data_IF_360831187145
#
_entry.id   IF_360831187145
#
_cell.length_a   1.000
_cell.length_b   1.000
_cell.length_c   1.000
_cell.angle_alpha   90.00
_cell.angle_beta   90.00
_cell.angle_gamma   90.00
#
_symmetry.space_group_name_H-M   'P 1'
#
loop_
_entity.id
_entity.type
_entity.pdbx_description
1 polymer ?
#
# COMPACT_ATOMS: atom_id res chain seq x y z
N UNK A 1 21.54 -27.70 -14.78
CA UNK A 1 22.35 -29.18 -15.18
C UNK A 1 23.41 -29.57 -13.99
N UNK A 2 22.94 -30.87 -13.25
CA UNK A 2 24.58 -30.86 -12.23
C UNK A 2 25.78 -31.33 -12.64
N UNK A 3 26.94 -30.86 -12.27
CA UNK A 3 27.99 -31.75 -12.48
C UNK A 3 29.01 -30.98 -11.05
N UNK A 4 29.32 -32.30 -10.21
CA UNK A 4 30.02 -33.23 -10.32
C UNK A 4 31.30 -32.61 -9.18
N UNK A 5 31.40 -33.04 -8.31
CA UNK A 5 33.07 -34.05 -8.13
C UNK A 5 34.52 -33.49 -8.27
N UNK A 6 34.93 -33.32 -7.12
CA UNK A 6 36.37 -33.75 -7.48
C UNK A 6 36.61 -35.32 -6.27
N UNK A 7 36.80 -36.43 -6.57
CA UNK A 7 37.72 -37.29 -6.17
C UNK A 7 39.01 -37.33 -6.40
N UNK A 8 39.76 -37.90 -5.08
CA UNK A 8 41.30 -38.31 -4.44
C UNK A 8 41.39 -39.62 -3.78
N UNK A 9 41.37 -40.69 -4.92
CA UNK A 9 41.15 -42.32 -4.26
C UNK A 9 42.62 -42.66 -4.32
N UNK A 10 43.49 -42.96 -2.67
CA UNK A 10 44.00 -43.84 -2.54
C UNK A 10 44.23 -45.15 -1.32
N UNK A 11 44.78 -46.17 -1.91
CA UNK A 11 44.33 -47.71 -1.44
C UNK A 11 45.76 -47.99 -1.41
N UNK A 12 45.99 -49.20 -0.23
CA UNK A 12 45.35 -49.86 0.54
C UNK A 12 46.50 -50.12 1.48
N UNK A 13 45.72 -50.25 2.57
CA UNK A 13 45.93 -51.45 3.69
C UNK A 13 45.49 -51.32 4.62
N UNK A 14 44.84 -52.79 5.52
CA UNK A 14 43.73 -53.16 6.73
C UNK A 14 44.68 -53.72 7.63
N UNK A 15 44.29 -52.79 9.28
CA UNK A 15 44.28 -53.67 10.08
C UNK A 15 43.07 -53.30 11.00
N UNK A 16 42.55 -54.06 11.79
CA UNK A 16 41.09 -54.29 12.57
C UNK A 16 41.70 -53.01 13.95
N UNK A 17 40.61 -52.50 14.36
CA UNK A 17 40.33 -52.09 15.21
C UNK A 17 38.51 -52.66 15.89
N UNK A 18 38.23 -52.68 17.06
CA UNK A 18 37.43 -52.45 17.45
C UNK A 18 36.07 -51.45 17.32
N UNK A 19 34.74 -51.69 16.97
CA UNK A 19 33.37 -50.07 16.97
C UNK A 19 33.91 -49.48 18.32
N UNK A 20 34.90 -48.33 17.88
CA UNK A 20 34.49 -47.25 18.65
C UNK A 20 33.10 -46.90 18.65
N UNK A 21 32.39 -46.41 19.41
CA UNK A 21 31.46 -46.15 20.21
C UNK A 21 31.56 -44.54 19.98
N UNK A 22 31.81 -43.93 18.97
CA UNK A 22 31.33 -42.49 19.03
C UNK A 22 29.86 -42.16 19.41
N UNK A 23 30.14 -41.62 20.92
CA UNK A 23 29.24 -41.15 20.59
C UNK A 23 29.10 -39.82 20.45
N UNK A 24 27.80 -39.67 19.21
CA UNK A 24 27.26 -38.30 18.63
C UNK A 24 27.15 -37.06 20.02
N UNK A 25 28.16 -36.64 20.49
CA UNK A 25 28.27 -35.35 21.12
C UNK A 25 27.09 -34.54 20.00
N UNK A 26 25.96 -34.63 20.44
CA UNK A 26 25.17 -33.59 20.29
C UNK A 26 25.40 -32.32 20.66
N UNK A 27 25.93 -31.54 20.06
CA UNK A 27 26.59 -29.90 20.45
C UNK A 27 25.15 -29.34 20.50
N UNK A 28 24.62 -29.01 21.48
CA UNK A 28 23.76 -28.46 22.01
C UNK A 28 23.76 -26.89 21.57
N UNK A 29 22.65 -26.85 20.78
CA UNK A 29 23.09 -25.63 19.63
C UNK A 29 22.76 -24.60 20.39
N UNK A 30 23.63 -23.21 20.88
CA UNK A 30 23.86 -22.37 21.75
C UNK A 30 22.71 -21.35 21.41
N UNK A 31 22.08 -21.38 22.57
CA UNK A 31 20.35 -20.98 22.61
C UNK A 31 20.62 -19.16 22.79
N UNK A 32 20.62 -18.66 21.13
CA UNK A 32 20.93 -17.69 21.20
C UNK A 32 19.49 -16.52 21.42
N UNK A 33 18.26 -17.42 21.73
CA UNK A 33 17.40 -16.95 22.45
C UNK A 33 17.66 -16.50 23.69
N UNK A 34 18.21 -17.02 24.88
CA UNK A 34 18.77 -16.41 26.14
C UNK A 34 19.77 -15.74 26.38
N UNK A 35 20.07 -14.82 25.67
CA UNK A 35 21.06 -13.96 26.13
C UNK A 35 20.29 -12.99 26.12
N UNK A 36 21.54 -12.29 27.30
CA UNK A 36 20.90 -11.17 28.21
C UNK A 36 20.42 -9.70 27.14
N UNK A 37 19.32 -9.02 27.61
CA UNK A 37 18.97 -7.97 26.96
C UNK A 37 20.04 -6.93 26.34
N UNK A 38 20.62 -7.03 27.38
CA UNK A 38 21.90 -5.53 26.94
C UNK A 38 22.70 -6.17 26.42
N UNK A 39 22.94 -7.36 25.94
CA UNK A 39 23.94 -7.76 25.19
C UNK A 39 23.51 -7.85 23.59
N UNK A 40 22.02 -8.15 23.75
CA UNK A 40 20.89 -8.45 22.31
C UNK A 40 21.19 -6.82 21.70
N UNK A 41 21.00 -6.08 23.10
CA UNK A 41 21.22 -4.94 21.91
C UNK A 41 22.08 -4.03 21.91
N UNK A 42 23.12 -4.14 22.40
CA UNK A 42 24.59 -3.99 21.98
C UNK A 42 24.93 -4.46 20.39
N UNK A 43 24.61 -5.92 20.31
CA UNK A 43 24.44 -6.19 19.07
C UNK A 43 23.77 -5.72 18.01
N UNK A 44 22.42 -5.48 18.49
CA UNK A 44 21.65 -4.56 17.63
C UNK A 44 21.94 -3.23 17.26
N UNK A 45 22.67 -2.37 18.06
CA UNK A 45 22.86 -1.01 17.76
C UNK A 45 24.53 -1.44 16.69
N UNK A 46 25.20 -2.54 16.57
CA UNK A 46 26.31 -2.27 15.78
C UNK A 46 25.86 -2.85 13.76
N UNK A 47 24.54 -3.53 14.17
CA UNK A 47 23.90 -4.12 13.19
C UNK A 47 23.86 -2.72 12.25
N UNK A 48 23.90 -3.28 10.47
CA UNK A 48 23.39 -2.40 9.71
C UNK A 48 22.05 -2.44 9.61
N UNK A 49 21.08 -1.42 9.12
CA UNK A 49 19.34 -1.09 9.13
C UNK A 49 18.41 -2.55 8.39
N UNK A 50 19.13 -3.38 7.30
CA UNK A 50 18.09 -4.16 6.96
C UNK A 50 18.90 -5.70 8.13
N UNK A 51 20.19 -6.07 8.72
CA UNK A 51 19.98 -6.80 9.65
C UNK A 51 19.47 -6.68 11.12
N UNK A 52 19.12 -5.02 11.38
CA UNK A 52 18.03 -4.89 12.42
C UNK A 52 16.93 -5.29 12.11
N UNK A 53 16.19 -5.15 11.17
CA UNK A 53 15.08 -5.34 10.34
C UNK A 53 15.15 -7.11 10.61
N UNK A 54 16.10 -7.89 10.22
CA UNK A 54 15.80 -9.37 10.57
C UNK A 54 16.19 -9.57 11.78
N UNK A 55 16.76 -9.02 13.02
CA UNK A 55 17.02 -9.21 14.03
C UNK A 55 15.95 -8.59 14.58
N UNK A 56 15.10 -7.94 14.44
CA UNK A 56 13.27 -7.42 15.28
C UNK A 56 12.64 -8.49 14.63
N UNK A 57 12.70 -9.09 13.48
CA UNK A 57 11.83 -10.12 13.28
C UNK A 57 12.07 -11.60 13.93
N UNK A 58 13.12 -11.57 14.66
CA UNK A 58 13.64 -12.74 15.17
C UNK A 58 12.82 -13.70 15.91
N UNK A 59 12.60 -12.67 17.75
CA UNK A 59 11.85 -13.30 18.40
C UNK A 59 11.95 -12.08 19.38
N UNK A 60 11.21 -12.34 20.43
CA UNK A 60 10.50 -11.33 21.41
C UNK A 60 11.75 -10.41 22.09
N UNK A 61 12.57 -11.21 22.38
CA UNK A 61 13.64 -11.06 23.01
C UNK A 61 14.77 -10.12 22.31
N UNK A 62 14.62 -10.19 20.68
CA UNK A 62 15.61 -9.61 19.94
C UNK A 62 14.33 -7.94 19.48
N UNK A 63 13.42 -8.06 19.18
CA UNK A 63 11.86 -7.02 18.99
C UNK A 63 12.41 -5.84 20.12
N UNK A 64 12.61 -6.36 21.18
CA UNK A 64 12.48 -5.77 22.62
C UNK A 64 14.04 -5.06 22.40
N UNK A 65 15.37 -5.52 22.14
CA UNK A 65 16.42 -4.98 22.02
C UNK A 65 16.73 -3.77 20.76
N UNK A 66 15.59 -4.22 19.77
CA UNK A 66 15.63 -2.92 18.48
C UNK A 66 15.07 -2.04 19.05
N UNK A 67 13.71 -1.45 20.27
CA UNK A 67 13.29 -0.91 20.44
C UNK A 67 14.15 0.63 21.45
N UNK A 68 14.77 0.29 21.31
CA UNK A 68 16.11 1.27 22.12
C UNK A 68 17.12 2.20 21.12
N UNK A 69 16.93 1.65 19.92
CA UNK A 69 17.41 2.18 18.73
C UNK A 69 16.25 2.22 17.56
N UNK A 70 15.19 3.00 17.35
CA UNK A 70 14.04 2.59 16.91
C UNK A 70 14.02 2.54 14.86
N UNK A 71 13.84 1.87 14.38
CA UNK A 71 14.07 1.92 12.69
C UNK A 71 13.26 2.58 12.07
N UNK A 72 13.95 3.50 11.12
CA UNK A 72 12.56 4.61 10.49
C UNK A 72 11.49 4.30 9.95
N UNK A 73 10.61 4.80 10.34
CA UNK A 73 9.28 4.07 9.78
C UNK A 73 8.15 5.48 9.21
N UNK A 74 7.43 5.74 8.72
CA UNK A 74 7.59 4.46 7.12
C UNK A 74 8.53 4.57 6.17
N UNK A 75 8.68 3.70 5.64
CA UNK A 75 9.46 3.54 4.64
C UNK A 75 9.03 3.17 3.33
N UNK A 76 9.63 3.81 2.15
CA UNK A 76 9.14 4.12 0.92
C UNK A 76 9.57 2.43 0.37
N UNK A 77 8.63 1.22 0.01
CA UNK A 77 8.71 0.21 -0.85
C UNK A 77 8.81 0.48 -2.26
N UNK A 78 9.90 0.11 -2.77
CA UNK A 78 10.02 0.02 -4.06
C UNK A 78 10.41 -1.00 -4.80
N UNK A 79 9.85 -1.88 -6.01
CA UNK A 79 10.23 -2.51 -6.72
C UNK A 79 10.55 -2.54 -7.96
N UNK A 80 10.97 -3.27 -8.51
CA UNK A 80 11.57 -2.96 -10.37
C UNK A 80 10.39 -4.01 -10.99
N UNK A 81 9.69 -2.70 -11.65
CA UNK A 81 8.50 -3.47 -12.35
C UNK A 81 8.80 -3.98 -13.65
N UNK A 82 10.23 -3.84 -14.15
CA UNK A 82 10.28 -4.37 -15.75
C UNK A 82 10.64 -5.77 -15.07
N UNK A 83 11.01 -6.44 -14.48
CA UNK A 83 10.87 -7.30 -14.54
C UNK A 83 9.83 -8.45 -13.72
N UNK A 84 9.59 -7.93 -13.07
CA UNK A 84 8.41 -8.27 -11.17
C UNK A 84 9.12 -10.06 -10.89
N UNK A 85 10.11 -10.55 -11.76
CA UNK A 85 10.98 -11.81 -11.28
C UNK A 85 11.85 -11.35 -10.15
N UNK A 86 12.31 -10.11 -9.96
CA UNK A 86 12.86 -9.39 -8.68
C UNK A 86 12.20 -10.13 -7.49
N UNK A 87 12.70 -11.53 -6.62
CA UNK A 87 13.09 -11.14 -5.43
C UNK A 87 13.30 -10.36 -4.22
N UNK A 88 13.62 -9.38 -4.57
CA UNK A 88 13.98 -7.80 -3.95
C UNK A 88 13.30 -6.97 -4.18
N UNK A 89 12.99 -5.75 -2.56
CA UNK A 89 12.34 -4.53 -2.73
C UNK A 89 13.49 -3.89 -2.40
N UNK A 90 13.66 -2.52 -2.56
CA UNK A 90 14.26 -1.58 -2.43
C UNK A 90 13.51 -0.81 -1.18
N UNK A 91 13.68 -0.11 0.17
CA UNK A 91 13.24 0.72 0.74
C UNK A 91 14.33 2.02 1.26
N UNK A 92 13.46 2.72 0.99
CA UNK A 92 13.76 3.97 0.85
C UNK A 92 13.16 5.33 2.54
N UNK A 93 14.07 5.26 3.56
CA UNK A 93 13.99 6.08 4.13
C UNK A 93 13.87 7.79 3.84
N UNK A 94 12.30 8.25 3.70
CA UNK A 94 12.24 10.00 3.45
C UNK A 94 13.11 10.67 4.79
N UNK A 95 13.07 10.28 6.11
CA UNK A 95 13.40 10.96 7.13
C UNK A 95 15.23 10.78 6.89
N UNK A 96 15.89 10.25 6.94
CA UNK A 96 16.94 9.68 7.21
C UNK A 96 18.14 9.64 5.46
N UNK A 97 17.04 10.02 4.73
CA UNK A 97 18.11 9.41 2.94
C UNK A 97 18.27 8.19 2.76
N UNK A 98 18.00 7.26 3.35
CA UNK A 98 19.08 6.01 3.84
C UNK A 98 18.25 5.21 2.91
N UNK A 99 18.64 4.03 2.50
CA UNK A 99 18.28 3.37 1.13
C UNK A 99 19.30 2.18 1.71
N UNK A 100 17.97 0.96 1.33
CA UNK A 100 18.53 -0.46 1.35
C UNK A 100 17.53 -1.58 0.29
N UNK A 101 18.60 -2.76 0.20
CA UNK A 101 17.97 -3.77 -0.83
C UNK A 101 17.29 -4.84 0.35
N UNK A 102 16.27 -5.46 0.81
CA UNK A 102 16.38 -6.85 1.37
C UNK A 102 15.65 -7.60 0.57
N UNK A 103 16.42 -9.09 0.45
CA UNK A 103 15.88 -10.07 -0.32
C UNK A 103 16.63 -11.36 0.29
N UNK A 104 16.63 -12.75 0.13
CA UNK A 104 15.36 -13.52 -0.66
C UNK A 104 13.72 -12.82 -0.53
N UNK A 105 12.86 -12.37 -1.18
CA UNK A 105 11.52 -12.44 -0.83
C UNK A 105 10.74 -13.07 -2.24
N UNK A 106 10.85 -14.38 -2.24
CA UNK A 106 10.07 -15.40 -3.48
C UNK A 106 8.72 -15.08 -3.21
N UNK A 107 7.99 -15.15 -2.15
CA UNK A 107 6.60 -14.63 -2.18
C UNK A 107 6.05 -13.49 -3.14
N UNK A 108 7.29 -12.38 -3.68
CA UNK A 108 6.79 -11.43 -4.53
C UNK A 108 7.16 -11.46 -6.14
N UNK A 109 7.55 -12.89 -6.32
CA UNK A 109 7.55 -13.16 -7.60
C UNK A 109 6.00 -13.08 -8.31
N UNK A 110 6.28 -12.02 -9.62
CA UNK A 110 5.28 -12.11 -10.61
C UNK A 110 3.91 -11.60 -9.71
N UNK A 111 4.39 -10.95 -8.53
CA UNK A 111 2.81 -9.96 -7.90
C UNK A 111 2.86 -8.64 -8.22
N UNK A 112 2.00 -7.48 -7.82
CA UNK A 112 2.04 -6.21 -7.77
C UNK A 112 1.78 -6.22 -6.45
N UNK A 113 2.22 -5.46 -5.41
CA UNK A 113 1.97 -4.73 -4.13
C UNK A 113 0.44 -3.78 -4.31
N UNK A 114 -0.72 -4.07 -3.83
CA UNK A 114 -1.96 -3.19 -4.43
C UNK A 114 -2.61 -3.14 -2.87
N UNK A 115 -1.39 -2.74 -1.94
CA UNK A 115 -1.68 -2.34 -0.16
C UNK A 115 -0.62 -2.71 0.44
N UNK A 116 -1.07 -1.87 1.87
CA UNK A 116 -0.03 -2.18 3.02
C UNK A 116 -1.11 -1.80 4.04
N UNK A 117 -0.63 -2.22 5.14
CA UNK A 117 -1.48 -2.03 6.60
C UNK A 117 -0.22 -2.38 7.56
N UNK A 118 0.05 -1.93 9.05
CA UNK A 118 0.75 -2.63 9.82
C UNK A 118 1.68 -3.66 9.61
N UNK A 119 3.19 -3.56 9.15
CA UNK A 119 4.06 -4.72 8.87
C UNK A 119 3.24 -5.69 7.08
N UNK A 120 2.05 -5.77 6.94
CA UNK A 120 1.25 -6.24 5.59
C UNK A 120 1.17 -5.88 4.55
N UNK A 121 1.73 -6.66 3.53
CA UNK A 121 1.86 -6.09 1.97
C UNK A 121 -0.01 -7.12 1.90
N UNK A 122 -0.63 -6.35 0.43
CA UNK A 122 -1.85 -6.85 0.30
C UNK A 122 -1.04 -6.98 -0.92
N UNK A 123 -0.81 -8.23 -2.06
CA UNK A 123 0.33 -8.63 -3.38
C UNK A 123 -1.09 -9.06 -4.41
N UNK A 124 -0.93 -8.99 -5.44
CA UNK A 124 -1.72 -9.00 -6.23
C UNK A 124 -1.04 -10.13 -7.29
N UNK A 125 -1.26 -10.92 -7.47
CA UNK A 125 -0.75 -11.93 -8.94
C UNK A 125 -1.29 -11.76 -10.75
N UNK A 126 -0.46 -12.54 -11.22
CA UNK A 126 -1.52 -12.49 -13.00
C UNK A 126 -2.65 -12.58 -12.75
N UNK A 127 -3.20 -13.29 -11.54
CA UNK A 127 -4.64 -14.06 -12.11
C UNK A 127 -5.67 -13.15 -11.28
N UNK A 128 -5.33 -11.85 -10.57
CA UNK A 128 -5.75 -11.11 -9.69
C UNK A 128 -6.26 -11.66 -8.57
N UNK A 129 -5.83 -12.87 -7.79
CA UNK A 129 -5.50 -13.55 -6.99
C UNK A 129 -4.82 -12.43 -5.76
N UNK A 130 -5.71 -12.02 -4.72
CA UNK A 130 -4.90 -11.50 -3.48
C UNK A 130 -4.41 -12.36 -2.75
N UNK A 131 -3.36 -11.63 -2.04
CA UNK A 131 -3.32 -12.21 -1.18
C UNK A 131 -2.13 -11.41 0.40
N UNK A 132 -2.42 -11.59 1.32
CA UNK A 132 -1.54 -10.75 2.76
C UNK A 132 -0.55 -11.28 2.73
N UNK A 133 0.68 -10.41 2.82
CA UNK A 133 2.00 -11.46 3.06
C UNK A 133 2.81 -9.76 4.27
N UNK A 134 2.97 -10.94 5.26
CA UNK A 134 3.85 -10.25 5.98
C UNK A 134 5.88 -10.11 5.78
N UNK A 135 5.96 -8.94 5.30
CA UNK A 135 7.42 -9.07 4.84
C UNK A 135 8.55 -9.49 5.77
N UNK A 136 8.24 -9.47 6.94
CA UNK A 136 9.02 -9.81 8.25
C UNK A 136 9.26 -11.25 8.77
N UNK A 137 7.89 -11.78 8.79
CA UNK A 137 7.89 -13.36 9.35
C UNK A 137 7.91 -14.01 7.73
N UNK A 138 7.35 -13.43 6.80
CA UNK A 138 7.35 -14.41 5.89
C UNK A 138 5.70 -14.96 5.50
N UNK A 139 4.86 -15.05 6.36
CA UNK A 139 3.61 -15.24 6.41
C UNK A 139 2.43 -15.07 5.72
N UNK A 140 1.78 -15.61 4.58
CA UNK A 140 0.90 -15.56 3.77
C UNK A 140 -0.74 -16.26 4.18
N UNK A 141 -1.19 -15.32 4.02
CA UNK A 141 -2.80 -15.26 4.02
C UNK A 141 -3.24 -14.93 2.78
N UNK A 142 -3.95 -16.28 2.15
CA UNK A 142 -4.56 -16.63 0.74
C UNK A 142 -6.27 -15.70 0.75
N UNK A 143 -6.41 -15.24 0.23
CA UNK A 143 -8.07 -14.16 0.28
C UNK A 143 -8.46 -15.18 -0.68
N UNK A 144 -10.05 -15.75 -0.91
CA UNK A 144 -10.25 -15.84 -1.96
C UNK A 144 -10.53 -15.49 -2.92
N UNK A 145 -10.29 -16.40 -4.12
CA UNK A 145 -10.07 -15.68 -6.17
C UNK A 145 -11.04 -15.06 -6.22
N UNK A 146 -10.45 -13.53 -6.77
CA UNK A 146 -11.64 -12.61 -7.20
C UNK A 146 -12.25 -13.09 -8.43
N UNK A 147 -11.64 -13.69 -9.10
CA UNK A 147 -12.40 -14.31 -10.66
C UNK A 147 -13.59 -15.21 -10.48
N UNK A 148 -13.28 -16.10 -9.44
CA UNK A 148 -14.13 -17.01 -9.83
C UNK A 148 -15.54 -17.12 -8.72
N UNK A 149 -15.64 -15.61 -8.41
CA UNK A 149 -17.27 -14.93 -7.22
C UNK A 149 -18.14 -15.51 -8.42
N UNK A 150 -18.94 -16.27 -7.94
CA UNK A 150 -20.48 -16.82 -8.91
C UNK A 150 -21.52 -15.68 -8.90
N UNK A 151 -21.15 -14.82 -8.09
CA UNK A 151 -21.69 -13.04 -7.73
C UNK A 151 -21.49 -12.11 -9.31
N UNK A 152 -20.87 -12.64 -10.26
CA UNK A 152 -19.99 -11.44 -11.19
C UNK A 152 -21.40 -11.45 -11.74
N UNK A 153 -22.53 -11.97 -12.01
CA UNK A 153 -23.98 -11.34 -12.72
C UNK A 153 -23.64 -10.07 -12.30
N UNK A 154 -23.60 -8.90 -12.43
CA UNK A 154 -24.57 -7.68 -12.04
C UNK A 154 -25.86 -7.70 -12.60
N UNK A 155 -27.06 -7.55 -11.23
CA UNK A 155 -28.44 -7.41 -11.92
C UNK A 155 -28.98 -6.25 -12.31
N UNK A 156 -28.11 -5.40 -13.36
CA UNK A 156 -27.88 -4.64 -14.28
C UNK A 156 -27.07 -4.57 -15.33
N UNK A 157 -27.99 -4.43 -16.58
CA UNK A 157 -26.82 -4.12 -17.34
C UNK A 157 -26.53 -2.44 -17.50
N UNK A 158 -25.86 -2.19 -17.45
CA UNK A 158 -25.34 -0.50 -17.04
C UNK A 158 -24.59 -0.13 -18.70
N UNK A 159 -26.23 0.03 -19.47
CA UNK A 159 -26.38 0.63 -20.98
C UNK A 159 -25.38 1.76 -21.26
N UNK A 160 -24.38 2.54 -20.27
CA UNK A 160 -23.89 3.83 -20.91
C UNK A 160 -22.47 3.30 -20.56
N UNK A 161 -21.79 3.06 -21.73
CA UNK A 161 -20.60 2.17 -21.98
C UNK A 161 -19.38 1.38 -20.65
N UNK A 162 -19.89 0.43 -21.39
CA UNK A 162 -18.42 -0.38 -20.56
C UNK A 162 -18.09 -2.25 -21.57
N UNK A 163 -17.53 -2.36 -22.01
CA UNK A 163 -17.19 -3.95 -22.34
C UNK A 163 -17.60 -4.72 -20.68
N UNK A 164 -18.14 -5.91 -20.36
CA UNK A 164 -18.38 -6.54 -19.83
C UNK A 164 -16.70 -6.39 -18.76
N UNK A 165 -16.64 -6.46 -17.40
CA UNK A 165 -15.55 -7.04 -16.82
C UNK A 165 -14.81 -8.64 -17.06
N UNK A 166 -15.94 -9.66 -17.68
CA UNK A 166 -15.87 -10.85 -18.35
C UNK A 166 -14.93 -11.01 -19.59
N UNK A 167 -15.98 -9.99 -20.06
CA UNK A 167 -15.27 -9.46 -22.04
C UNK A 167 -14.03 -9.25 -22.03
N UNK A 168 -13.71 -7.89 -21.46
CA UNK A 168 -12.34 -7.50 -21.06
C UNK A 168 -11.02 -8.61 -20.40
N UNK A 169 -11.90 -9.08 -19.30
CA UNK A 169 -11.02 -10.22 -18.85
C UNK A 169 -10.45 -11.30 -20.51
N UNK A 170 -11.28 -11.85 -21.04
CA UNK A 170 -11.08 -12.81 -21.84
C UNK A 170 -10.32 -12.09 -23.16
N UNK A 171 -10.57 -10.89 -22.99
CA UNK A 171 -10.00 -10.31 -24.52
C UNK A 171 -8.37 -9.89 -23.60
N UNK A 172 -8.02 -9.48 -22.55
CA UNK A 172 -7.19 -9.83 -21.62
C UNK A 172 -6.27 -11.47 -22.11
N UNK A 173 -6.83 -12.22 -21.39
CA UNK A 173 -6.40 -13.82 -21.34
C UNK A 173 -6.33 -14.30 -23.31
N UNK A 174 -6.80 -13.75 -24.22
CA UNK A 174 -6.82 -13.69 -25.31
C UNK A 174 -5.47 -12.91 -26.32
N UNK A 175 -4.82 -12.25 -25.75
CA UNK A 175 -4.42 -11.45 -26.19
C UNK A 175 -3.22 -10.98 -25.18
N UNK A 176 -2.56 -11.61 -24.61
CA UNK A 176 -2.11 -11.89 -23.23
C UNK A 176 -1.27 -10.64 -22.97
N UNK A 177 -2.79 -10.02 -22.40
CA UNK A 177 -2.15 -8.65 -21.68
C UNK A 177 -3.14 -8.54 -20.46
N UNK A 178 -2.42 -9.82 -19.51
CA UNK A 178 -3.15 -9.92 -18.10
C UNK A 178 -2.33 -9.09 -17.17
N UNK A 179 -0.94 -8.88 -17.46
CA UNK A 179 -0.76 -7.73 -16.65
C UNK A 179 -0.79 -6.15 -16.44
N UNK A 180 -1.47 -5.22 -17.56
CA UNK A 180 -1.85 -4.39 -17.75
C UNK A 180 -3.31 -4.57 -17.63
N UNK A 181 -4.06 -5.87 -17.70
CA UNK A 181 -5.09 -6.08 -17.35
C UNK A 181 -5.67 -5.92 -15.34
N UNK A 182 -4.41 -6.84 -14.76
CA UNK A 182 -4.60 -6.64 -13.42
C UNK A 182 -4.17 -5.42 -12.67
N UNK A 183 -3.23 -4.27 -13.65
CA UNK A 183 -2.67 -3.28 -13.04
C UNK A 183 -3.82 -2.16 -13.98
N UNK A 184 -4.71 -2.08 -14.30
CA UNK A 184 -5.90 -1.35 -14.64
C UNK A 184 -6.91 -1.76 -13.91
N UNK A 185 -7.65 -3.26 -13.20
CA UNK A 185 -8.58 -3.16 -12.91
C UNK A 185 -8.57 -3.14 -11.27
N UNK A 186 -7.40 -3.56 -10.71
CA UNK A 186 -7.45 -3.22 -9.10
C UNK A 186 -6.58 -2.67 -8.86
N UNK A 187 -7.15 -1.21 -8.69
CA UNK A 187 -6.49 0.09 -8.11
C UNK A 187 -6.08 -0.07 -6.54
N UNK A 188 -6.43 -0.58 -5.64
CA UNK A 188 -6.09 -0.75 -4.11
C UNK A 188 -7.00 -1.61 -3.22
N UNK A 189 -6.17 -2.36 -2.26
CA UNK A 189 -6.85 -3.05 -0.97
C UNK A 189 -6.37 -2.36 -0.63
N UNK A 190 -7.55 -2.55 0.69
CA UNK A 190 -7.07 -2.05 2.71
C UNK A 190 -7.70 -3.14 2.94
N UNK A 191 -7.24 -3.56 4.46
CA UNK A 191 -7.56 -4.55 4.91
C UNK A 191 -7.37 -4.71 6.37
N UNK A 192 -7.88 -5.25 7.43
CA UNK A 192 -8.04 -4.95 8.81
C UNK A 192 -6.35 -5.24 9.84
N UNK A 193 -6.20 -4.36 10.90
CA UNK A 193 -4.99 -4.55 11.22
C UNK A 193 -4.48 -6.03 11.90
N UNK A 194 -3.30 -6.47 11.60
CA UNK A 194 -2.94 -7.59 12.35
C UNK A 194 -4.08 -9.08 11.99
N UNK A 195 -3.54 -8.93 10.62
CA UNK A 195 -4.68 -10.02 9.61
C UNK A 195 -3.63 -11.38 10.28
N UNK A 196 -4.61 -12.57 10.56
CA UNK A 196 -4.56 -14.00 10.65
C UNK A 196 -5.38 -14.60 9.61
N UNK A 197 -4.64 -16.26 9.39
CA UNK A 197 -5.77 -16.75 8.54
C UNK A 197 -7.00 -17.41 9.21
N UNK A 198 -7.29 -17.17 10.51
CA UNK A 198 -8.87 -17.05 11.06
C UNK A 198 -9.34 -15.58 11.43
N UNK A 199 -8.82 -14.57 11.38
CA UNK A 199 -9.43 -13.21 11.27
C UNK A 199 -8.62 -12.03 10.85
N UNK A 200 -9.48 -11.80 9.61
CA UNK A 200 -9.05 -10.75 8.66
C UNK A 200 -9.90 -9.84 8.12
N UNK A 201 -10.63 -9.02 8.02
CA UNK A 201 -11.33 -8.92 6.95
C UNK A 201 -10.81 -7.61 5.47
N UNK A 202 -10.65 -8.02 4.68
CA UNK A 202 -10.06 -7.20 3.24
C UNK A 202 -11.32 -6.34 2.37
N UNK A 203 -11.20 -5.31 2.18
CA UNK A 203 -12.00 -4.45 0.79
C UNK A 203 -11.13 -4.55 -0.10
N UNK A 204 -11.32 -4.42 -1.18
CA UNK A 204 -11.37 -4.42 -2.49
C UNK A 204 -11.68 -3.43 -3.42
N UNK A 205 -10.73 -2.32 -3.73
CA UNK A 205 -11.41 -1.50 -5.02
C UNK A 205 -10.67 -1.51 -6.67
N UNK A 206 -11.60 -2.02 -6.96
CA UNK A 206 -11.38 -2.79 -8.40
C UNK A 206 -12.28 -2.15 -9.70
N UNK A 207 -11.51 -2.26 -11.22
CA UNK A 207 -12.45 -1.76 -11.96
C UNK A 207 -12.48 -0.90 -12.91
N UNK A 208 -12.89 -0.26 -14.35
CA UNK A 208 -13.41 1.14 -15.00
C UNK A 208 -13.67 2.04 -14.46
N UNK A 209 -14.96 1.43 -14.08
CA UNK A 209 -15.71 2.99 -13.36
C UNK A 209 -15.62 2.19 -12.01
N UNK A 210 -14.56 2.34 -11.02
CA UNK A 210 -14.04 1.65 -9.99
C UNK A 210 -15.51 1.24 -8.84
N UNK A 211 -15.68 -0.21 -8.73
CA UNK A 211 -16.49 -0.40 -7.59
C UNK A 211 -15.57 -1.02 -6.13
N UNK A 212 -16.39 -1.42 -5.71
CA UNK A 212 -15.79 -1.93 -4.11
C UNK A 212 -16.39 -3.35 -3.37
N UNK A 213 -15.88 -4.68 -2.89
CA UNK A 213 -15.96 -5.59 -2.79
C UNK A 213 -15.17 -5.65 -1.10
N UNK A 214 -15.81 -6.70 -0.89
CA UNK A 214 -15.16 -7.62 0.60
C UNK A 214 -15.31 -8.61 0.68
N UNK A 215 -14.27 -8.98 1.13
CA UNK A 215 -14.33 -10.48 2.10
C UNK A 215 -13.75 -10.44 3.23
N UNK A 216 -13.60 -11.69 4.48
CA UNK A 216 -13.42 -12.08 5.82
C UNK A 216 -12.90 -13.34 6.09
N UNK A 217 -12.19 -13.51 6.88
CA UNK A 217 -11.98 -15.03 7.62
C UNK A 217 -12.68 -15.90 7.39
N UNK A 218 -12.77 -17.16 7.06
CA UNK A 218 -13.92 -18.18 6.38
C UNK A 218 -14.57 -18.02 5.66
N UNK A 219 -15.10 -16.40 5.06
CA UNK A 219 -15.50 -16.48 3.39
C UNK A 219 -14.57 -17.28 2.50
N UNK A 220 -15.21 -17.77 1.10
CA UNK A 220 -15.15 -18.55 0.00
C UNK A 220 -15.07 -17.58 -1.40
N UNK A 221 -15.80 -16.52 -1.32
CA UNK A 221 -16.25 -15.44 -1.81
C UNK A 221 -15.68 -14.29 -1.50
N UNK A 222 -16.04 -13.03 -2.51
CA UNK A 222 -15.75 -11.94 -2.57
C UNK A 222 -17.55 -11.25 -2.56
N UNK A 223 -17.46 -10.45 -1.61
CA UNK A 223 -18.99 -10.28 -1.65
C UNK A 223 -18.99 -8.48 -1.78
N UNK A 224 -19.77 -8.00 -3.22
CA UNK A 224 -19.92 -7.13 -3.40
C UNK A 224 -20.81 -5.69 -2.95
N UNK A 225 -19.76 -4.46 -2.93
CA UNK A 225 -20.98 -3.69 -1.87
C UNK A 225 -21.51 -2.08 -2.75
N UNK A 226 -21.67 -2.93 -3.77
CA UNK A 226 -21.49 -1.79 -5.27
C UNK A 226 -22.97 -1.43 -5.32
N UNK A 227 -23.30 -0.08 -5.59
CA UNK A 227 -24.58 0.35 -5.45
C UNK A 227 -25.16 0.63 -6.53
N UNK A 228 -26.88 1.25 -6.60
CA UNK A 228 -28.03 0.83 -7.57
C UNK A 228 -27.65 2.11 -7.66
N UNK A 229 -26.99 2.32 -9.18
CA UNK A 229 -26.96 3.87 -9.30
C UNK A 229 -27.00 4.03 -11.07
N UNK A 230 -27.93 4.90 -11.68
CA UNK A 230 -28.24 4.76 -13.39
C UNK A 230 -27.50 5.99 -13.60
N UNK A 231 -26.64 6.85 -12.88
CA UNK A 231 -25.75 7.73 -13.03
C UNK A 231 -24.56 7.54 -13.01
N UNK A 232 -22.90 8.11 -13.74
CA UNK A 232 -21.93 7.75 -13.19
C UNK A 232 -21.50 7.97 -11.99
N UNK A 233 -21.51 7.05 -10.61
CA UNK A 233 -21.30 6.94 -9.86
C UNK A 233 -20.18 5.83 -9.38
N UNK A 234 -19.15 6.10 -8.46
CA UNK A 234 -18.42 5.42 -8.68
C UNK A 234 -17.23 5.97 -7.33
N UNK A 235 -16.07 4.50 -7.08
CA UNK A 235 -15.66 4.83 -6.06
C UNK A 235 -13.97 5.14 -6.30
N UNK A 236 -13.46 6.80 -5.60
CA UNK A 236 -12.46 6.64 -5.76
C UNK A 236 -10.74 6.33 -5.06
N UNK A 237 -11.01 6.23 -3.79
CA UNK A 237 -10.70 5.96 -2.76
C UNK A 237 -11.01 4.65 -1.78
N UNK A 238 -10.76 4.05 -1.13
CA UNK A 238 -10.99 3.18 0.05
C UNK A 238 -9.49 3.58 1.11
N UNK A 239 -10.00 3.08 2.67
CA UNK A 239 -9.47 3.20 3.70
C UNK A 239 -9.99 2.42 4.81
N UNK A 240 -8.89 1.94 5.43
CA UNK A 240 -9.09 1.00 6.91
C UNK A 240 -8.80 2.05 7.81
N UNK A 241 -9.60 2.11 8.81
CA UNK A 241 -9.35 2.76 9.79
C UNK A 241 -10.53 2.34 11.69
N UNK A 242 -9.65 2.34 12.36
CA UNK A 242 -10.14 1.79 13.96
C UNK A 242 -11.26 0.88 13.52
N UNK A 243 -10.71 -0.31 12.94
CA UNK A 243 -12.11 -1.55 12.72
C UNK A 243 -12.56 -1.05 11.79
N UNK A 244 -12.97 -0.24 11.64
CA UNK A 244 -14.39 0.04 10.06
C UNK A 244 -13.24 0.77 8.89
N UNK A 245 -14.08 0.46 7.86
CA UNK A 245 -13.77 0.50 6.53
C UNK A 245 -14.57 2.00 5.72
N UNK A 246 -13.82 2.97 5.39
CA UNK A 246 -13.88 4.06 4.81
C UNK A 246 -14.23 4.10 3.26
N UNK A 247 -14.99 4.87 2.54
CA UNK A 247 -14.41 5.36 0.97
C UNK A 247 -15.19 6.39 0.81
N UNK A 248 -14.61 7.04 -0.20
CA UNK A 248 -14.49 8.02 -1.16
C UNK A 248 -15.11 8.13 -2.50
N UNK A 249 -16.49 8.62 -2.76
CA UNK A 249 -16.97 8.71 -4.00
C UNK A 249 -16.80 9.61 -5.34
N UNK A 250 -16.43 9.64 -6.53
CA UNK A 250 -16.36 10.64 -7.32
C UNK A 250 -16.96 11.96 -7.24
N UNK A 251 -18.10 12.15 -6.40
CA UNK A 251 -18.96 12.99 -5.61
C UNK A 251 -18.74 13.66 -4.80
N UNK A 252 -17.57 13.14 -4.04
CA UNK A 252 -16.85 13.54 -2.59
C UNK A 252 -17.78 12.71 -1.12
N UNK A 253 -18.56 12.00 -1.68
CA UNK A 253 -19.40 11.30 -0.66
C UNK A 253 -18.41 10.39 0.19
N UNK A 254 -18.56 10.39 1.47
CA UNK A 254 -17.83 9.25 2.57
C UNK A 254 -18.64 8.69 2.98
N UNK A 255 -18.68 7.50 2.97
CA UNK A 255 -19.25 6.06 3.25
C UNK A 255 -18.68 5.15 4.61
N UNK A 256 -19.28 4.85 5.57
CA UNK A 256 -18.78 4.14 6.14
C UNK A 256 -18.76 2.70 6.29
N UNK A 257 -18.27 1.60 6.87
CA UNK A 257 -18.49 0.41 6.19
C UNK A 257 -18.17 -0.21 7.81
N UNK A 258 -19.24 -1.17 8.20
CA UNK A 258 -19.00 -1.91 9.63
C UNK A 258 -19.36 -3.73 8.96
N UNK A 259 -17.96 -4.36 8.44
CA UNK A 259 -18.22 -5.37 8.16
C UNK A 259 -17.66 -6.36 9.06
N UNK A 260 -17.71 -6.03 10.45
CA UNK A 260 -17.25 -6.99 11.68
C UNK A 260 -18.27 -8.11 11.82
N UNK A 261 -19.65 -7.81 11.63
CA UNK A 261 -20.73 -8.90 11.88
C UNK A 261 -20.94 -9.43 10.68
N UNK A 262 -22.25 -9.88 10.49
CA UNK A 262 -22.50 -11.79 9.60
C UNK A 262 -22.66 -10.47 8.25
N UNK A 263 -23.21 -9.35 8.21
CA UNK A 263 -24.12 -8.73 7.46
C UNK A 263 -22.96 -7.46 6.81
N UNK A 264 -23.04 -6.70 6.18
CA UNK A 264 -22.14 -5.57 6.22
C UNK A 264 -23.21 -4.26 6.71
N UNK A 265 -23.15 -3.15 7.25
CA UNK A 265 -23.67 -2.22 8.08
C UNK A 265 -22.65 -1.11 7.18
N UNK A 266 -23.66 -0.71 6.01
CA UNK A 266 -23.47 1.19 5.80
C UNK A 266 -23.83 2.08 6.30
N UNK A 267 -23.05 3.13 6.40
CA UNK A 267 -23.48 4.63 6.70
C UNK A 267 -23.28 5.63 6.29
N UNK A 268 -24.05 6.64 5.54
CA UNK A 268 -23.15 7.89 4.92
C UNK A 268 -22.93 8.71 6.29
N UNK A 269 -21.48 9.33 6.17
CA UNK A 269 -20.82 9.91 6.90
C UNK A 269 -20.73 11.44 6.10
N UNK A 270 -20.73 11.41 5.39
CA UNK A 270 -20.55 12.91 4.57
C UNK A 270 -21.24 12.48 3.60
N UNK A 271 -22.19 13.83 3.01
CA UNK A 271 -23.12 14.19 1.98
C UNK A 271 -22.23 14.43 1.07
N UNK A 272 -22.63 14.05 -0.27
CA UNK A 272 -21.34 14.64 -1.63
C UNK A 272 -21.44 16.09 -1.52
N UNK A 273 -20.43 17.08 -2.33
CA UNK A 273 -20.25 18.03 -2.60
C UNK A 273 -20.99 18.30 -4.02
N UNK A 274 -22.09 19.34 -3.66
CA UNK A 274 -23.20 20.30 -4.09
C UNK A 274 -22.39 20.62 -5.16
N UNK A 275 -22.51 20.67 -6.29
CA UNK A 275 -22.10 20.74 -7.81
C UNK A 275 -21.58 22.50 -7.95
N UNK A 276 -23.14 23.20 -7.43
CA UNK A 276 -23.17 24.52 -7.85
C UNK A 276 -22.52 25.24 -6.69
N UNK A 277 -22.32 24.67 -5.57
CA UNK A 277 -21.57 25.24 -4.11
C UNK A 277 -20.43 25.31 -4.85
N UNK A 278 -19.60 26.83 -4.05
CA UNK A 278 -18.37 27.44 -3.97
C UNK A 278 -18.04 26.20 -2.63
N UNK A 279 -16.85 25.50 -2.86
CA UNK A 279 -15.96 25.35 -1.57
C UNK A 279 -14.31 26.35 -1.97
N UNK A 280 -13.62 26.10 -1.33
CA UNK A 280 -11.66 26.31 -1.04
C UNK A 280 -11.87 27.84 -2.10
N UNK A 281 -11.81 28.85 -2.04
CA UNK A 281 -11.02 30.08 -2.75
C UNK A 281 -12.18 30.02 -4.18
N UNK A 282 -13.39 29.99 -4.11
CA UNK A 282 -14.20 30.11 -4.79
C UNK A 282 -14.38 29.04 -5.64
N UNK A 283 -13.72 27.53 -5.57
CA UNK A 283 -13.78 26.30 -6.43
C UNK A 283 -15.20 25.73 -6.16
N UNK A 284 -15.85 25.60 -7.26
CA UNK A 284 -17.44 24.87 -7.36
C UNK A 284 -17.01 23.23 -7.08
N UNK A 285 -18.45 22.59 -6.32
CA UNK A 285 -17.99 21.06 -6.04
C UNK A 285 -17.95 20.46 -7.40
N UNK A 286 -18.33 21.09 -8.81
CA UNK A 286 -18.23 20.32 -10.00
C UNK A 286 -16.92 20.43 -10.37
N UNK A 287 -16.11 21.33 -10.57
CA UNK A 287 -14.62 21.69 -10.24
C UNK A 287 -14.17 20.63 -9.40
N UNK A 288 -13.93 20.40 -8.41
CA UNK A 288 -13.71 19.39 -7.00
C UNK A 288 -13.68 17.73 -7.44
N UNK A 289 -14.60 17.67 -8.13
CA UNK A 289 -15.29 16.11 -8.26
C UNK A 289 -15.03 15.46 -9.87
N UNK A 290 -14.32 16.36 -10.75
CA UNK A 290 -14.31 16.64 -11.83
C UNK A 290 -12.86 16.36 -12.10
N UNK A 291 -12.19 17.35 -11.53
CA UNK A 291 -10.50 17.88 -11.83
C UNK A 291 -9.44 17.23 -10.93
N UNK A 292 -9.99 16.70 -9.58
CA UNK A 292 -9.11 16.13 -8.83
C UNK A 292 -9.38 14.58 -7.99
N UNK A 293 -8.44 13.95 -8.21
CA UNK A 293 -8.08 12.79 -7.59
C UNK A 293 -8.05 12.82 -6.07
N UNK A 294 -9.34 12.16 -4.93
CA UNK A 294 -9.38 11.80 -4.09
C UNK A 294 -8.42 11.07 -3.22
N UNK A 295 -7.80 11.44 -2.00
CA UNK A 295 -7.29 10.19 -1.10
C UNK A 295 -8.23 10.70 0.19
N UNK A 296 -8.62 9.82 1.18
CA UNK A 296 -9.25 9.68 2.66
C UNK A 296 -7.38 9.45 3.18
N UNK A 297 -7.83 10.20 4.47
CA UNK A 297 -6.81 10.45 5.69
C UNK A 297 -7.79 10.19 7.01
N UNK A 298 -7.03 9.30 8.06
CA UNK A 298 -7.91 9.22 9.35
C UNK A 298 -6.46 9.38 10.70
N UNK A 299 -6.56 9.88 11.21
CA UNK A 299 -5.75 10.08 12.20
C UNK A 299 -5.61 9.46 13.67
N UNK A 300 -4.98 9.09 14.67
CA UNK A 300 -5.76 8.73 15.44
C UNK A 300 -5.86 9.43 16.55
N UNK A 301 -6.32 10.37 16.73
CA UNK A 301 -7.85 11.08 16.97
C UNK A 301 -8.91 11.04 16.21
N UNK A 302 -9.26 10.26 15.60
CA UNK A 302 -10.43 10.58 14.49
C UNK A 302 -10.41 11.24 13.84
N UNK A 303 -9.61 12.48 13.57
CA UNK A 303 -10.02 13.39 12.62
C UNK A 303 -9.52 13.34 11.51
N UNK A 304 -10.45 13.39 10.49
CA UNK A 304 -11.09 13.20 9.33
C UNK A 304 -9.81 14.29 8.23
N UNK A 305 -9.69 13.69 6.83
CA UNK A 305 -8.64 14.64 5.93
C UNK A 305 -9.32 13.99 4.59
N UNK A 306 -9.38 14.77 3.57
CA UNK A 306 -9.62 14.38 2.28
C UNK A 306 -7.94 15.64 1.06
N UNK A 307 -7.26 14.63 0.76
CA UNK A 307 -6.45 15.34 0.01
C UNK A 307 -6.82 14.97 -1.19
N UNK A 308 -6.83 16.17 -1.88
CA UNK A 308 -6.95 16.40 -3.32
C UNK A 308 -5.85 16.76 -4.33
N UNK A 309 -5.49 15.53 -5.17
CA UNK A 309 -4.70 16.14 -6.15
C UNK A 309 -4.96 16.36 -7.57
N UNK A 310 -4.76 17.68 -8.56
CA UNK A 310 -5.20 17.95 -9.99
C UNK A 310 -4.56 16.78 -10.74
N UNK A 311 -6.24 16.51 -11.38
CA UNK A 311 -5.73 15.32 -12.49
C UNK A 311 -4.57 16.03 -13.65
N UNK A 312 -3.93 15.77 -14.38
CA UNK A 312 -3.42 16.22 -14.91
C UNK A 312 -3.93 15.53 -16.21
N UNK A 313 -4.98 16.81 -16.91
CA UNK A 313 -5.83 16.86 -17.86
C UNK A 313 -5.31 17.61 -18.84
N UNK A 314 -4.60 17.50 -19.87
CA UNK A 314 -4.43 17.77 -21.61
C UNK A 314 -5.39 18.37 -22.38
N UNK A 315 -6.44 18.40 -21.57
CA UNK A 315 -7.67 19.15 -22.59
C UNK A 315 -8.66 20.26 -21.50
N UNK A 316 -7.31 21.02 -21.34
CA UNK A 316 -8.01 22.17 -20.88
C UNK A 316 -8.90 23.35 -22.22
N UNK A 317 -10.56 23.18 -22.26
CA UNK A 317 -10.77 24.24 -23.48
C UNK A 317 -9.88 25.27 -23.41
N UNK A 318 -9.96 25.72 -23.87
CA UNK A 318 -9.03 26.99 -24.33
C UNK A 318 -10.13 28.72 -23.71
N UNK A 319 -11.19 28.28 -22.50
CA UNK A 319 -12.17 29.02 -22.55
C UNK A 319 -11.58 30.28 -21.60
N UNK A 320 -10.06 30.91 -21.59
CA UNK A 320 -9.85 31.65 -20.31
C UNK A 320 -10.33 32.67 -19.12
N UNK A 321 -11.22 31.84 -18.52
CA UNK A 321 -12.35 32.32 -17.80
C UNK A 321 -12.24 31.32 -16.41
N UNK A 322 -11.59 30.91 -16.66
CA UNK A 322 -11.44 29.95 -14.96
C UNK A 322 -9.47 30.02 -14.60
N UNK A 323 -9.18 30.82 -12.97
CA UNK A 323 -8.00 30.59 -12.60
C UNK A 323 -7.93 29.47 -12.92
N UNK A 324 -6.45 29.24 -12.59
CA UNK A 324 -5.45 27.68 -13.10
C UNK A 324 -6.03 26.74 -11.41
N UNK A 325 -6.43 25.74 -11.58
CA UNK A 325 -6.97 25.23 -10.17
C UNK A 325 -5.39 24.81 -9.58
N UNK A 326 -5.43 24.81 -8.19
CA UNK A 326 -4.42 24.26 -7.40
C UNK A 326 -3.97 22.73 -7.79
N UNK A 327 -2.48 22.73 -7.71
CA UNK A 327 -2.16 21.37 -7.92
C UNK A 327 -2.18 20.74 -6.69
N UNK A 328 -2.63 20.38 -5.49
CA UNK A 328 -3.32 20.20 -4.47
C UNK A 328 -3.91 20.97 -3.77
N UNK A 329 -5.05 20.29 -3.18
CA UNK A 329 -5.52 21.04 -2.25
C UNK A 329 -5.65 19.64 -0.74
N UNK A 330 -6.11 20.22 0.57
CA UNK A 330 -6.45 19.54 1.68
C UNK A 330 -7.66 20.29 2.29
N UNK A 331 -8.64 19.18 2.40
CA UNK A 331 -9.91 19.45 3.17
C UNK A 331 -10.04 18.75 4.32
N UNK A 332 -10.46 19.42 5.62
CA UNK A 332 -10.54 18.70 6.86
C UNK A 332 -12.29 18.71 7.12
N UNK A 333 -12.36 17.58 8.04
CA UNK A 333 -13.80 17.35 8.18
C UNK A 333 -13.89 18.35 9.45
N UNK A 334 -15.40 18.93 9.26
CA UNK A 334 -16.22 19.93 10.32
C UNK A 334 -17.71 19.30 10.51
N UNK A 335 -18.42 18.63 11.17
CA UNK A 335 -19.19 18.35 11.39
C UNK A 335 -20.19 19.07 11.61
N UNK A 336 -20.20 20.17 12.38
CA UNK A 336 -20.68 21.07 12.59
C UNK A 336 -20.84 22.19 12.14
N UNK A 337 -20.94 21.40 10.75
CA UNK A 337 -21.00 22.59 9.88
C UNK A 337 -21.94 21.91 8.27
N UNK A 338 -23.13 23.05 7.83
CA UNK A 338 -23.76 22.69 7.00
C UNK A 338 -22.59 21.94 5.31
N UNK A 339 -21.34 22.64 5.61
CA UNK A 339 -20.64 22.07 4.15
C UNK A 339 -19.56 21.88 5.76
N UNK A 340 -19.88 19.92 5.76
CA UNK A 340 -19.10 19.03 6.45
C UNK A 340 -17.80 19.33 6.17
N UNK A 341 -17.22 19.72 4.71
CA UNK A 341 -15.47 19.97 4.09
C UNK A 341 -15.25 21.15 4.49
N UNK A 342 -14.29 21.34 5.37
CA UNK A 342 -13.59 22.81 5.30
C UNK A 342 -11.77 22.80 4.81
N UNK A 343 -11.38 24.08 4.31
CA UNK A 343 -10.33 24.59 4.17
C UNK A 343 -9.11 23.67 5.44
N UNK A 344 -8.19 23.18 4.88
CA UNK A 344 -7.03 23.55 5.72
C UNK A 344 -5.31 23.21 5.58
N UNK A 345 -4.54 24.34 6.26
CA UNK A 345 -2.89 24.42 5.74
C UNK A 345 -2.72 23.31 6.86
N UNK A 346 -3.12 22.94 8.20
CA UNK A 346 -3.12 22.62 8.86
C UNK A 346 -3.67 21.02 9.51
N UNK A 347 -2.67 19.77 9.84
CA UNK A 347 -2.44 18.46 9.94
C UNK A 347 -2.16 18.60 11.94
N UNK A 348 -2.05 19.46 12.32
CA UNK A 348 -1.86 19.62 13.49
C UNK A 348 -0.08 19.38 14.02
N UNK A 349 0.71 19.48 13.09
CA UNK A 349 1.83 18.90 12.70
C UNK A 349 1.93 17.55 12.26
N UNK A 350 0.88 17.08 12.17
CA UNK A 350 1.23 15.70 11.38
C UNK A 350 1.77 15.30 9.97
N UNK A 351 2.19 13.97 9.93
CA UNK A 351 3.28 13.99 8.15
C UNK A 351 2.48 12.94 7.77
N UNK A 352 1.74 12.92 6.30
CA UNK A 352 0.98 12.43 5.99
C UNK A 352 0.84 11.53 5.01
N UNK A 353 1.17 10.07 4.34
CA UNK A 353 2.13 9.69 3.49
C UNK A 353 1.29 8.87 2.69
N UNK A 354 1.11 9.07 1.62
CA UNK A 354 -0.12 8.93 0.16
C UNK A 354 0.56 7.59 -0.79
N UNK A 355 -0.11 6.84 -1.22
CA UNK A 355 0.06 6.02 -1.96
C UNK A 355 -0.90 4.49 -2.55
N UNK A 356 -0.74 3.69 -3.21
CA UNK A 356 -1.51 2.55 -3.48
C UNK A 356 -1.89 2.02 -2.08
N UNK A 357 -1.37 2.21 -0.94
CA UNK A 357 -1.77 1.63 0.33
C UNK A 357 -2.49 2.25 1.44
N UNK A 358 -3.18 1.56 2.58
CA UNK A 358 -4.09 2.38 3.64
C UNK A 358 -2.92 3.75 3.89
N UNK A 359 -3.81 4.65 3.95
CA UNK A 359 -2.50 6.12 4.11
C UNK A 359 -2.47 6.10 5.56
N UNK A 360 -0.98 6.61 5.63
CA UNK A 360 -0.19 6.79 7.04
C UNK A 360 -0.55 7.99 7.44
N UNK A 361 -1.17 8.33 8.44
CA UNK A 361 -1.13 10.11 9.26
C UNK A 361 0.03 9.63 10.50
N UNK A 362 0.99 10.50 10.86
CA UNK A 362 1.75 10.12 12.17
C UNK A 362 2.21 11.62 12.63
N UNK A 363 2.08 11.70 13.74
CA UNK A 363 2.78 13.35 14.46
C UNK A 363 4.32 13.15 14.07
N UNK A 364 4.36 14.54 13.93
CA UNK A 364 5.95 14.56 13.35
C UNK A 364 6.80 14.61 14.78
N UNK A 365 6.50 14.59 15.92
CA UNK A 365 7.03 14.44 17.34
C UNK A 365 7.56 12.56 17.12
N UNK A 366 6.77 11.95 17.02
CA UNK A 366 7.29 10.21 16.66
C UNK A 366 7.89 10.40 14.89
N UNK A 367 8.24 11.14 14.42
CA UNK A 367 9.16 11.35 12.92
C UNK A 367 10.41 12.14 13.32
N UNK A 368 11.47 12.00 13.73
CA UNK A 368 12.54 12.96 14.45
C UNK A 368 13.51 13.45 13.15
N UNK A 369 13.20 14.65 13.16
CA UNK A 369 13.75 15.13 11.52
C UNK A 369 13.10 15.57 10.79
N UNK A 370 12.22 15.28 10.79
CA UNK A 370 10.48 15.79 10.04
C UNK A 370 10.03 17.00 10.38
N UNK A 371 9.62 17.64 9.86
CA UNK A 371 8.71 18.74 10.27
C UNK A 371 7.32 18.35 9.70
N UNK A 372 6.02 18.72 10.44
CA UNK A 372 4.58 18.69 10.61
C UNK A 372 4.26 19.32 9.35
N UNK A 373 3.00 19.12 9.19
CA UNK A 373 2.25 19.48 7.97
C UNK A 373 2.58 19.41 6.25
N UNK A 374 3.59 18.24 6.73
CA UNK A 374 3.99 17.78 5.28
C UNK A 374 3.53 16.25 4.55
N UNK A 375 3.26 16.34 3.30
CA UNK A 375 2.18 15.68 2.76
C UNK A 375 3.35 15.01 1.41
N UNK A 376 3.96 13.79 2.23
CA UNK A 376 4.41 12.85 1.36
C UNK A 376 4.03 11.98 0.25
N UNK A 377 4.81 11.77 -0.62
CA UNK A 377 3.76 11.29 -2.04
C UNK A 377 5.55 11.10 -3.36
N UNK A 378 4.83 10.04 -4.43
CA UNK A 378 5.46 10.52 -5.80
C UNK A 378 4.56 10.87 -6.45
N UNK A 379 5.18 12.22 -7.01
CA UNK A 379 4.95 12.62 -8.03
C UNK A 379 5.16 12.25 -9.61
N UNK A 380 4.42 11.86 -10.76
CA UNK A 380 4.89 11.24 -12.05
C UNK A 380 4.62 12.70 -12.98
N UNK A 381 5.93 13.30 -13.33
CA UNK A 381 5.89 13.92 -14.08
C UNK A 381 5.98 13.21 -15.98
N UNK A 382 5.16 13.80 -16.84
CA UNK A 382 5.94 13.77 -18.07
C UNK A 382 7.24 13.72 -18.83
N UNK A 383 8.17 13.01 -18.89
CA UNK A 383 9.48 13.19 -19.49
C UNK A 383 9.25 13.59 -20.54
N UNK A 384 9.76 15.15 -20.84
CA UNK A 384 10.05 15.68 -22.46
C UNK A 384 10.72 15.20 -23.39
N UNK A 385 12.25 13.95 -22.30
CA UNK A 385 13.48 14.16 -23.53
C UNK A 385 13.44 12.48 -23.79
N UNK A 386 12.57 11.43 -22.73
CA UNK A 386 12.47 9.91 -23.18
C UNK A 386 10.98 10.13 -23.29
N UNK A 387 10.41 9.11 -24.37
CA UNK A 387 9.00 8.77 -24.49
C UNK A 387 8.66 8.08 -22.94
N UNK A 388 8.19 8.49 -21.93
CA UNK A 388 8.14 8.09 -20.36
C UNK A 388 7.56 9.12 -19.37
N UNK A 389 7.79 8.24 -18.18
CA UNK A 389 6.99 9.61 -16.97
C UNK A 389 8.77 9.28 -16.03
N UNK A 390 8.81 10.46 -15.39
CA UNK A 390 9.73 10.91 -14.81
C UNK A 390 9.00 10.99 -13.70
N UNK A 391 9.68 10.11 -12.31
CA UNK A 391 9.25 10.01 -11.04
C UNK A 391 10.09 10.84 -9.82
N UNK A 392 9.22 11.88 -9.33
CA UNK A 392 10.25 12.54 -8.17
C UNK A 392 9.46 12.09 -6.68
N UNK A 393 10.21 11.48 -5.67
CA UNK A 393 10.32 11.44 -4.42
C UNK A 393 9.94 12.59 -3.54
N UNK A 394 9.23 12.98 -2.99
CA UNK A 394 8.98 13.84 -2.21
C UNK A 394 8.44 14.31 -1.48
N UNK A 395 7.84 15.66 -0.96
CA UNK A 395 6.76 15.59 -0.07
C UNK A 395 6.07 17.32 -0.26
N UNK A 396 5.21 17.71 -0.51
CA UNK A 396 4.52 18.78 -0.37
C UNK A 396 4.40 19.37 0.85
N UNK A 397 4.59 20.70 1.13
CA UNK A 397 4.97 22.08 2.09
C UNK A 397 3.27 22.56 1.94
N UNK A 398 2.57 22.07 3.48
CA UNK A 398 1.16 22.98 3.22
C UNK A 398 0.95 24.32 3.50
N UNK A 399 2.37 24.87 4.49
CA UNK A 399 2.62 26.33 4.84
C UNK A 399 2.90 26.96 3.47
N UNK A 400 4.09 26.70 2.77
CA UNK A 400 4.82 27.02 2.13
C UNK A 400 4.29 26.90 0.97
N UNK A 401 3.36 26.10 0.52
CA UNK A 401 2.34 26.10 -0.53
C UNK A 401 3.34 25.08 -1.85
N UNK A 402 4.38 24.65 -1.51
CA UNK A 402 5.19 24.33 -2.51
C UNK A 402 5.87 22.52 -2.01
N UNK A 403 6.14 22.09 -3.26
CA UNK A 403 6.65 20.75 -3.55
C UNK A 403 8.37 20.62 -3.07
N UNK A 404 9.01 19.95 -2.77
CA UNK A 404 10.28 19.28 -2.52
C UNK A 404 10.57 18.14 -2.84
N UNK A 405 11.85 18.04 -3.64
CA UNK A 405 11.98 16.31 -4.11
C UNK A 405 13.39 15.84 -3.17
N UNK A 406 13.19 14.80 -3.30
CA UNK A 406 14.16 14.17 -2.47
C UNK A 406 15.43 13.76 -3.67
N UNK A 407 16.02 14.79 -3.84
CA UNK A 407 17.32 14.64 -4.66
C UNK A 407 16.80 14.33 -6.24
N UNK A 408 17.64 14.59 -7.26
CA UNK A 408 17.46 14.09 -8.73
C UNK A 408 18.69 13.05 -8.67
N UNK A 409 17.82 12.07 -8.30
CA UNK A 409 18.42 10.38 -8.37
C UNK A 409 18.26 9.78 -9.74
N UNK A 410 19.40 9.93 -10.52
CA UNK A 410 19.85 9.89 -11.69
C UNK A 410 19.68 8.53 -12.59
N UNK A 411 18.41 7.60 -11.65
CA UNK A 411 18.37 6.23 -12.10
C UNK A 411 16.93 6.01 -13.31
N UNK A 412 16.79 5.51 -13.94
CA UNK A 412 15.80 5.13 -15.03
C UNK A 412 14.27 5.43 -14.77
N UNK A 413 13.66 6.07 -15.56
CA UNK A 413 11.91 6.27 -15.09
C UNK A 413 11.63 5.07 -14.00
N UNK A 414 11.44 5.24 -12.96
CA UNK A 414 10.21 4.37 -12.38
C UNK A 414 9.02 3.70 -13.20
N UNK A 415 8.97 3.26 -14.10
CA UNK A 415 7.95 2.77 -14.55
C UNK A 415 6.26 2.29 -13.83
N UNK A 416 5.57 3.18 -13.77
CA UNK A 416 4.14 3.07 -13.88
C UNK A 416 3.39 2.60 -12.79
N UNK A 417 3.70 2.32 -11.27
CA UNK A 417 2.44 2.41 -10.67
C UNK A 417 2.77 2.75 -9.21
N UNK A 418 1.90 3.43 -8.30
CA UNK A 418 1.63 4.09 -7.15
C UNK A 418 2.61 3.17 -6.34
N UNK A 419 3.24 4.29 -5.50
CA UNK A 419 4.01 3.33 -4.73
C UNK A 419 3.56 2.93 -2.99
N UNK A 420 3.88 1.95 -2.20
CA UNK A 420 3.47 1.79 -1.13
C UNK A 420 4.23 2.26 0.15
N UNK A 421 3.91 2.90 0.96
CA UNK A 421 4.37 3.25 1.75
C UNK A 421 4.20 1.71 3.01
N UNK A 422 5.34 1.41 3.77
CA UNK A 422 5.66 0.69 4.35
C UNK A 422 5.85 1.03 6.11
N UNK A 423 4.59 0.84 6.88
CA UNK A 423 5.10 0.49 8.09
C UNK A 423 5.76 -0.70 8.76
N UNK A 424 6.99 -0.88 9.70
CA UNK A 424 7.00 -2.25 9.92
C UNK A 424 6.73 -2.56 11.62
N UNK A 425 5.47 -3.57 11.43
CA UNK A 425 5.43 -4.17 12.79
C UNK A 425 5.35 -5.77 12.57
N UNK A 426 5.48 -6.75 13.68
CA UNK A 426 4.96 -8.19 13.22
C UNK A 426 4.38 -8.09 14.23
N UNK A 427 3.43 -7.39 15.11
CA UNK A 427 2.33 -7.70 16.45
C UNK A 427 1.27 -7.21 15.67
#
# INVERSE_FOLDING_TARGET
MENTNITSTTVLNSQEKEPHVEKDSTMDRPNWSSLPLNIVTLISEELSLPHRICFHATCNAWYFATLLKPIPSPLLLIRNDESEHSDSCLFVSPITEFFFIYFPINELHGTRCVGSNAGWLAILDEQLDVSLLNLLTKTRIYLPSFITSPLYNPPYESKFFTTDFNDLLAYARNNCCLKIFRDFIVKKVVFSSKPTIHSYIAMILYGTDPEIAYTKAGNDTWIFLGMSSTMKYYYEDIMYHDGKFYSITNESEVQVFDLSGDYPVMMLLIERLAPSTEYLDNISGSTINDMYNKFLACSSTGEMFLFLWHRDQTHYPNNGALPRPKDFMLMKVKPEKSHCWATTKDMGNMCLFIGSNNPILIPNKDLEGLKGDHIFSIETFPNEEVDGYTRNIGYFDLKEERWMSFSESSQSPLYLRPPIWFTLSLH
#
